data_IF_056581416853
#
_entry.id   IF_056581416853
#
_cell.length_a   1.000
_cell.length_b   1.000
_cell.length_c   1.000
_cell.angle_alpha   90.00
_cell.angle_beta   90.00
_cell.angle_gamma   90.00
#
_symmetry.space_group_name_H-M   'P 1'
#
loop_
_entity.id
_entity.type
_entity.pdbx_description
1 polymer ?
#
# COMPACT_ATOMS: atom_id res chain seq x y z
N UNK A 1 -5.42 1.01 20.80
CA UNK A 1 -5.48 -0.64 20.62
C UNK A 1 -5.92 -0.50 21.70
N UNK A 2 -6.25 -2.01 21.52
CA UNK A 2 -7.37 -2.69 22.69
C UNK A 2 -6.07 -3.07 23.36
N UNK A 3 -5.99 -2.90 24.69
CA UNK A 3 -4.76 -3.30 25.74
C UNK A 3 -4.43 -5.03 25.45
N UNK A 4 -3.80 -5.72 25.59
CA UNK A 4 -3.42 -7.07 25.85
C UNK A 4 -4.28 -7.96 26.75
N UNK A 5 -5.15 -8.89 25.99
CA UNK A 5 -5.48 -9.60 27.60
C UNK A 5 -4.67 -9.83 28.49
N UNK A 6 -5.29 -10.25 29.89
CA UNK A 6 -4.52 -10.41 31.27
C UNK A 6 -4.13 -11.80 30.81
N UNK A 7 -2.57 -11.89 31.34
CA UNK A 7 -1.72 -12.68 31.03
C UNK A 7 -1.76 -13.81 32.17
N UNK A 8 -2.77 -13.37 33.13
CA UNK A 8 -3.50 -14.46 34.20
C UNK A 8 -4.80 -15.21 33.54
N UNK A 9 -5.48 -14.72 32.36
CA UNK A 9 -7.04 -15.52 31.98
C UNK A 9 -6.47 -16.63 31.47
N UNK A 10 -7.45 -17.86 31.39
CA UNK A 10 -6.89 -18.83 30.92
C UNK A 10 -6.89 -18.61 29.12
N UNK A 11 -5.93 -19.22 28.39
CA UNK A 11 -5.76 -19.05 27.42
C UNK A 11 -7.03 -19.00 26.00
N UNK A 12 -8.43 -19.80 26.45
CA UNK A 12 -9.82 -19.52 26.08
C UNK A 12 -10.23 -18.10 25.90
N UNK A 13 -10.26 -17.69 26.85
CA UNK A 13 -10.87 -16.47 27.39
C UNK A 13 -9.85 -15.05 26.75
N UNK A 14 -8.29 -15.20 26.44
CA UNK A 14 -7.46 -14.60 26.16
C UNK A 14 -7.93 -14.34 24.54
N UNK A 15 -8.09 -15.55 23.83
CA UNK A 15 -8.33 -15.85 22.62
C UNK A 15 -9.57 -15.62 22.13
N UNK A 16 -10.87 -15.34 23.10
CA UNK A 16 -12.20 -14.96 22.70
C UNK A 16 -11.96 -13.51 22.61
N UNK A 17 -11.23 -12.50 23.53
CA UNK A 17 -11.04 -11.74 23.66
C UNK A 17 -10.66 -10.72 22.89
N UNK A 18 -9.37 -11.61 21.95
CA UNK A 18 -8.56 -11.38 21.06
C UNK A 18 -9.26 -11.51 19.71
N UNK A 19 -10.20 -12.51 19.46
CA UNK A 19 -11.27 -12.60 18.13
C UNK A 19 -12.43 -11.62 17.97
N UNK A 20 -12.51 -11.04 19.00
CA UNK A 20 -13.96 -10.42 19.26
C UNK A 20 -13.64 -8.55 19.12
N UNK A 21 -12.13 -8.31 18.91
CA UNK A 21 -11.44 -7.24 18.43
C UNK A 21 -11.55 -7.21 16.65
N UNK A 22 -11.79 -5.80 16.08
CA UNK A 22 -11.65 -5.25 14.94
C UNK A 22 -10.32 -5.61 14.25
N UNK A 23 -9.86 -5.40 15.31
CA UNK A 23 -8.04 -5.75 14.79
C UNK A 23 -7.44 -7.42 14.72
N UNK A 24 -8.26 -8.10 15.14
CA UNK A 24 -8.51 -9.66 14.82
C UNK A 24 -8.99 -10.19 13.42
N UNK A 25 -10.38 -9.31 13.20
CA UNK A 25 -11.34 -9.16 11.75
C UNK A 25 -9.96 -8.46 10.52
N UNK A 26 -9.46 -7.61 10.88
CA UNK A 26 -8.42 -7.21 10.23
C UNK A 26 -7.10 -8.35 9.63
N UNK A 27 -6.73 -8.58 10.68
CA UNK A 27 -5.46 -9.37 10.69
C UNK A 27 -6.20 -10.78 9.53
N UNK A 28 -7.36 -11.25 10.48
CA UNK A 28 -7.86 -12.80 9.36
C UNK A 28 -8.01 -12.02 7.72
N UNK A 29 -8.52 -10.69 7.15
CA UNK A 29 -8.30 -10.58 6.17
C UNK A 29 -7.14 -10.44 5.41
N UNK A 30 -6.37 -9.83 5.92
CA UNK A 30 -4.61 -9.88 5.13
C UNK A 30 -4.65 -11.53 4.88
N UNK A 31 -4.43 -12.34 6.49
CA UNK A 31 -4.47 -13.98 5.90
C UNK A 31 -5.20 -14.42 4.83
N UNK A 32 -6.15 -14.36 5.01
CA UNK A 32 -7.18 -14.37 3.39
C UNK A 32 -6.58 -13.43 2.05
N UNK A 33 -6.09 -12.73 1.88
CA UNK A 33 -5.37 -12.10 1.01
C UNK A 33 -4.77 -12.82 0.78
N UNK A 34 -3.73 -13.06 1.45
CA UNK A 34 -2.63 -13.98 0.96
C UNK A 34 -2.87 -15.48 0.61
N UNK A 35 -3.30 -15.83 1.32
CA UNK A 35 -3.94 -17.41 0.77
C UNK A 35 -5.01 -17.54 -0.46
N UNK A 36 -5.62 -16.08 -0.83
CA UNK A 36 -6.05 -16.49 -2.25
C UNK A 36 -5.17 -15.59 -3.63
N UNK A 37 -4.14 -15.18 -2.52
CA UNK A 37 -3.22 -14.62 -3.91
C UNK A 37 -2.44 -15.97 -4.00
N UNK A 38 -1.73 -16.61 -2.93
CA UNK A 38 -1.29 -17.44 -3.28
C UNK A 38 -1.48 -18.36 -4.24
N UNK A 39 -2.95 -18.99 -3.95
CA UNK A 39 -3.94 -19.63 -5.13
C UNK A 39 -4.07 -19.25 -6.19
N UNK A 40 -4.34 -18.26 -6.15
CA UNK A 40 -4.26 -17.23 -7.61
C UNK A 40 -2.93 -17.69 -8.60
N UNK A 41 -1.60 -17.01 -7.94
CA UNK A 41 -0.31 -17.77 -8.58
C UNK A 41 -0.38 -18.92 -9.09
N UNK A 42 -1.28 -20.14 -8.31
CA UNK A 42 -1.36 -21.23 -8.95
C UNK A 42 -1.58 -21.57 -10.13
N UNK A 43 -2.82 -20.38 -10.37
CA UNK A 43 -3.52 -20.74 -11.93
C UNK A 43 -2.38 -20.04 -12.98
N UNK A 44 -1.58 -19.49 -12.81
CA UNK A 44 -0.41 -18.57 -13.26
C UNK A 44 0.45 -19.81 -13.99
N UNK A 45 0.68 -21.09 -12.66
CA UNK A 45 1.93 -21.70 -13.44
C UNK A 45 0.94 -23.08 -14.33
N UNK A 46 -0.30 -23.55 -13.88
CA UNK A 46 -1.20 -24.38 -15.11
C UNK A 46 -1.67 -23.58 -15.78
N UNK A 47 -1.23 -22.19 -15.99
CA UNK A 47 -2.23 -21.82 -17.41
C UNK A 47 -3.38 -21.13 -17.17
N UNK A 48 -4.08 -21.50 -15.95
CA UNK A 48 -5.41 -21.36 -16.55
C UNK A 48 -6.06 -20.45 -15.23
N UNK A 49 -5.62 -19.10 -15.46
CA UNK A 49 -5.74 -17.91 -15.09
C UNK A 49 -7.34 -17.17 -14.87
N UNK A 50 -8.05 -17.86 -16.09
CA UNK A 50 -9.36 -17.83 -16.02
C UNK A 50 -10.37 -18.80 -15.30
N UNK A 51 -9.48 -19.89 -15.01
CA UNK A 51 -10.94 -20.86 -14.00
C UNK A 51 -11.34 -20.38 -13.03
N UNK A 52 -12.62 -21.11 -13.06
CA UNK A 52 -13.70 -20.40 -11.62
C UNK A 52 -13.45 -20.16 -10.31
N UNK A 53 -12.26 -20.86 -10.06
CA UNK A 53 -11.20 -20.98 -8.72
C UNK A 53 -10.37 -19.97 -8.86
N UNK A 54 -9.78 -19.92 -10.05
CA UNK A 54 -8.72 -18.50 -10.35
C UNK A 54 -9.51 -17.07 -9.77
N UNK A 55 -10.66 -17.15 -10.82
CA UNK A 55 -11.64 -15.58 -10.13
C UNK A 55 -12.43 -15.77 -9.24
N UNK A 56 -12.60 -16.89 -8.65
CA UNK A 56 -12.92 -16.96 -6.89
C UNK A 56 -11.90 -16.27 -6.04
N UNK A 57 -10.13 -16.79 -6.05
CA UNK A 57 -9.21 -16.25 -5.38
C UNK A 57 -9.00 -15.07 -5.83
N UNK A 58 -9.11 -14.16 -6.95
CA UNK A 58 -8.71 -13.22 -7.15
C UNK A 58 -10.06 -11.98 -6.71
N UNK A 59 -11.43 -12.61 -6.67
CA UNK A 59 -12.31 -11.39 -6.23
C UNK A 59 -12.38 -11.82 -4.73
N UNK A 60 -11.78 -12.55 -3.78
CA UNK A 60 -11.96 -12.91 -2.51
C UNK A 60 -10.79 -11.91 -2.00
N UNK A 61 -9.58 -12.37 -2.76
CA UNK A 61 -8.65 -11.48 -2.18
C UNK A 61 -8.96 -9.84 -2.57
N UNK A 62 -9.70 -9.38 -3.28
CA UNK A 62 -9.65 -7.84 -3.15
C UNK A 62 -11.27 -7.46 -2.32
N UNK A 63 -11.95 -8.71 -2.05
CA UNK A 63 -12.86 -8.49 -0.91
C UNK A 63 -12.15 -8.27 0.48
N UNK A 64 -11.00 -8.95 0.71
CA UNK A 64 -10.09 -9.22 1.79
C UNK A 64 -9.35 -7.87 1.90
N UNK A 65 -8.81 -7.58 0.85
CA UNK A 65 -7.84 -5.80 0.90
C UNK A 65 -9.22 -4.64 1.09
N UNK A 66 -10.70 -5.23 0.55
CA UNK A 66 -11.62 -3.67 0.67
C UNK A 66 -11.96 -3.48 2.34
N UNK A 67 -12.06 -4.95 2.73
CA UNK A 67 -12.70 -5.15 4.46
C UNK A 67 -11.36 -4.45 5.44
N UNK A 68 -10.13 -5.17 5.16
CA UNK A 68 -8.99 -4.91 5.83
C UNK A 68 -8.75 -3.32 5.81
N UNK A 69 -8.66 -2.49 4.43
CA UNK A 69 -8.52 -1.15 4.51
C UNK A 69 -9.72 -0.44 4.71
N UNK A 70 -10.90 -0.84 4.88
CA UNK A 70 -12.44 -0.19 5.12
C UNK A 70 -12.18 -0.17 7.09
N UNK A 71 -11.77 -0.91 7.30
CA UNK A 71 -11.56 -1.07 8.57
C UNK A 71 -10.45 -0.18 9.18
N UNK A 72 -9.52 -0.15 8.86
CA UNK A 72 -8.44 1.06 9.03
C UNK A 72 -8.75 2.77 8.53
N UNK A 73 -9.35 2.71 7.79
CA UNK A 73 -10.42 4.14 7.38
C UNK A 73 -11.44 4.02 8.57
N UNK A 74 -12.09 3.25 8.79
CA UNK A 74 -13.10 3.26 9.60
C UNK A 74 -12.60 3.69 11.21
N UNK A 75 -11.36 3.02 11.51
CA UNK A 75 -11.16 3.42 12.72
C UNK A 75 -10.35 4.79 12.48
N UNK A 76 -9.47 5.60 11.68
CA UNK A 76 -8.96 6.55 11.54
C UNK A 76 -10.58 7.50 11.32
N UNK A 77 -10.89 7.45 10.71
CA UNK A 77 -12.11 8.45 10.97
C UNK A 77 -12.74 8.54 12.36
N UNK A 78 -13.39 7.62 13.23
CA UNK A 78 -13.51 7.19 14.38
C UNK A 78 -12.95 7.91 15.32
N UNK A 79 -11.65 7.33 15.14
CA UNK A 79 -10.74 8.85 16.15
C UNK A 79 -10.92 9.77 15.82
N UNK A 80 -10.58 10.70 15.12
CA UNK A 80 -11.21 11.51 14.68
C UNK A 80 -11.94 13.06 15.00
N UNK A 81 -13.05 11.42 15.11
CA UNK A 81 -14.61 12.23 15.70
C UNK A 81 -14.50 12.33 17.65
N UNK A 82 -13.90 11.40 17.56
CA UNK A 82 -14.06 10.92 19.20
C UNK A 82 -12.72 12.12 19.74
N UNK A 83 -11.95 12.75 19.32
CA UNK A 83 -10.93 13.52 19.15
C UNK A 83 -11.39 15.34 19.08
N UNK A 84 -12.86 15.53 18.57
CA UNK A 84 -13.33 16.36 18.22
C UNK A 84 -12.75 17.69 17.43
N UNK A 85 -11.40 16.97 16.90
CA UNK A 85 -10.89 17.44 15.69
C UNK A 85 -12.04 17.51 14.56
N UNK A 86 -11.94 18.89 13.49
CA UNK A 86 -12.69 18.88 12.50
C UNK A 86 -12.20 18.17 11.80
N UNK A 87 -13.33 17.20 11.04
CA UNK A 87 -13.54 16.15 10.10
C UNK A 87 -12.61 17.23 8.41
N UNK A 88 -11.47 16.48 8.52
CA UNK A 88 -10.63 17.61 7.15
C UNK A 88 -11.52 17.63 6.41
N UNK A 89 -11.59 18.12 5.34
CA UNK A 89 -12.49 18.11 3.87
C UNK A 89 -12.31 17.14 3.58
N UNK A 90 -13.12 16.73 2.13
CA UNK A 90 -13.48 15.51 1.47
C UNK A 90 -11.84 15.05 0.88
N UNK A 91 -11.38 16.38 0.41
CA UNK A 91 -10.13 16.14 -0.50
C UNK A 91 -9.07 15.94 0.40
N UNK A 92 -8.82 16.18 1.84
CA UNK A 92 -7.56 15.90 2.42
C UNK A 92 -7.83 14.33 3.14
N UNK A 93 -9.29 13.64 2.44
CA UNK A 93 -10.03 12.10 2.70
C UNK A 93 -9.05 11.10 1.84
N UNK A 94 -9.23 11.94 0.51
CA UNK A 94 -8.57 11.30 -0.40
C UNK A 94 -7.51 11.05 -0.32
N UNK A 95 -6.53 12.35 0.30
CA UNK A 95 -5.13 12.11 0.72
C UNK A 95 -4.46 11.20 1.34
N UNK A 96 -5.29 10.30 2.13
CA UNK A 96 -5.04 9.15 3.13
C UNK A 96 -4.77 8.00 2.12
N UNK A 97 -3.23 7.37 2.44
CA UNK A 97 -3.01 6.20 1.64
C UNK A 97 -3.87 5.03 1.76
N UNK A 98 -4.71 4.95 2.89
CA UNK A 98 -5.15 3.86 3.28
C UNK A 98 -6.78 3.81 2.29
N UNK A 99 -7.42 5.24 2.45
CA UNK A 99 -8.29 5.59 1.29
C UNK A 99 -8.16 4.88 -0.16
N UNK A 100 -7.01 5.58 -0.70
CA UNK A 100 -6.46 5.58 -2.01
C UNK A 100 -5.82 3.85 -1.80
N UNK A 101 -5.49 3.37 -1.39
CA UNK A 101 -5.51 1.49 -1.41
C UNK A 101 -7.12 1.11 -1.32
N UNK A 102 -8.04 1.35 -0.51
CA UNK A 102 -9.51 1.06 -0.45
C UNK A 102 -10.03 1.21 -2.10
N UNK A 103 -10.00 2.41 -2.26
CA UNK A 103 -10.56 2.77 -3.72
C UNK A 103 -9.85 1.70 -4.95
N UNK A 104 -8.51 1.94 -4.52
CA UNK A 104 -8.10 0.71 -5.70
C UNK A 104 -8.82 -0.70 -5.60
N UNK A 105 -8.75 -1.29 -4.38
CA UNK A 105 -9.28 -2.56 -3.80
C UNK A 105 -10.60 -2.72 -4.42
N UNK A 106 -11.18 -1.58 -4.94
CA UNK A 106 -12.80 -1.65 -4.84
C UNK A 106 -12.63 -1.67 -6.14
N UNK A 107 -12.18 -1.11 -7.42
CA UNK A 107 -11.98 -0.73 -8.59
C UNK A 107 -11.16 -2.06 -9.04
N UNK A 108 -10.17 -3.02 -8.52
CA UNK A 108 -9.80 -4.04 -9.07
C UNK A 108 -11.01 -5.55 -8.44
N UNK A 109 -11.62 -5.07 -7.43
CA UNK A 109 -12.60 -5.92 -7.16
C UNK A 109 -13.91 -6.01 -8.79
N UNK A 110 -14.04 -4.59 -9.05
CA UNK A 110 -14.96 -5.09 -10.26
C UNK A 110 -14.90 -4.92 -11.61
N UNK A 111 -12.99 -4.41 -11.74
CA UNK A 111 -12.93 -4.61 -13.12
C UNK A 111 -12.23 -6.02 -13.56
N UNK A 112 -11.71 -5.91 -15.22
CA UNK A 112 -11.30 -7.49 -15.15
C UNK A 112 -9.71 -7.61 -14.60
N UNK A 113 -9.14 -9.28 -14.12
CA UNK A 113 -8.46 -9.46 -13.51
C UNK A 113 -7.14 -8.89 -13.99
N UNK A 114 -6.36 -8.15 -13.07
CA UNK A 114 -5.15 -7.54 -13.89
C UNK A 114 -4.31 -8.16 -12.25
N UNK A 115 -3.43 -8.84 -12.62
CA UNK A 115 -2.87 -10.06 -11.30
C UNK A 115 -1.91 -9.32 -11.21
N UNK A 116 -0.99 -8.66 -11.39
CA UNK A 116 -0.05 -7.57 -11.11
C UNK A 116 -0.85 -6.47 -9.94
N UNK A 117 -1.85 -6.23 -9.58
CA UNK A 117 -2.60 -5.44 -8.62
C UNK A 117 -3.03 -5.94 -7.81
N UNK A 118 -2.58 -7.48 -7.35
CA UNK A 118 -2.58 -8.11 -6.23
C UNK A 118 -1.27 -7.71 -5.30
N UNK A 119 -0.12 -7.89 -6.14
CA UNK A 119 1.02 -7.77 -5.84
C UNK A 119 1.39 -6.70 -4.34
N UNK A 120 1.32 -5.59 -4.86
CA UNK A 120 1.30 -4.60 -3.75
C UNK A 120 0.58 -5.17 -2.23
N UNK A 121 -0.74 -5.37 -2.30
CA UNK A 121 -1.30 -5.39 -1.34
C UNK A 121 -1.23 -6.86 -0.58
N UNK A 122 -0.27 -8.10 -1.58
CA UNK A 122 0.25 -9.15 -0.50
C UNK A 122 1.49 -8.34 -0.08
N UNK A 123 2.08 -8.06 -0.57
CA UNK A 123 3.64 -7.45 -0.20
C UNK A 123 3.01 -6.74 1.46
N UNK A 124 2.10 -5.84 1.68
CA UNK A 124 1.83 -4.97 2.67
C UNK A 124 1.45 -6.44 3.61
N UNK A 125 0.39 -6.98 3.32
CA UNK A 125 -0.72 -7.51 3.86
C UNK A 125 0.73 -9.11 4.72
N UNK A 126 1.72 -9.26 3.95
CA UNK A 126 2.71 -9.99 4.79
C UNK A 126 3.15 -9.56 6.20
N UNK A 127 3.84 -8.43 6.16
CA UNK A 127 4.18 -7.59 6.93
C UNK A 127 2.76 -6.84 8.20
N UNK A 128 1.99 -6.84 7.86
CA UNK A 128 0.30 -6.85 8.69
C UNK A 128 0.86 -8.04 9.48
N UNK A 129 0.38 -9.15 8.96
CA UNK A 129 0.58 -11.02 9.33
C UNK A 129 1.32 -10.76 10.43
N UNK A 130 2.78 -10.37 10.30
CA UNK A 130 4.27 -10.71 11.18
C UNK A 130 3.98 -9.72 11.73
N UNK A 131 3.68 -8.84 11.08
CA UNK A 131 3.65 -7.63 13.03
C UNK A 131 2.58 -7.67 13.96
N UNK A 132 1.26 -8.11 12.87
CA UNK A 132 0.62 -8.65 14.22
C UNK A 132 0.55 -9.99 14.85
N UNK A 133 0.90 -10.98 14.15
CA UNK A 133 1.51 -12.19 14.59
C UNK A 133 2.54 -12.03 16.00
N UNK A 134 3.80 -11.19 15.72
CA UNK A 134 4.76 -10.68 16.92
C UNK A 134 4.12 -10.00 18.39
N UNK A 135 2.58 -8.83 17.61
CA UNK A 135 2.54 -7.76 18.93
C UNK A 135 1.63 -8.42 19.25
N UNK A 136 0.67 -9.33 18.98
CA UNK A 136 -0.74 -9.30 19.50
C UNK A 136 -0.91 -11.37 19.79
N UNK A 137 -1.06 -12.14 18.62
CA UNK A 137 -1.37 -13.17 18.96
C UNK A 137 -0.20 -14.39 19.67
N UNK A 138 1.33 -13.53 19.53
CA UNK A 138 2.34 -14.31 20.03
C UNK A 138 2.45 -14.22 21.52
N UNK A 139 2.09 -12.93 22.12
CA UNK A 139 1.63 -12.31 23.55
C UNK A 139 0.31 -13.13 24.09
N UNK A 140 -0.57 -13.39 23.19
CA UNK A 140 -1.70 -14.04 23.76
C UNK A 140 -1.72 -15.51 24.20
N UNK A 141 -0.73 -16.03 23.06
CA UNK A 141 -0.62 -17.63 23.24
C UNK A 141 0.11 -17.86 24.15
N UNK A 142 1.26 -17.21 24.20
CA UNK A 142 2.95 -17.14 24.66
C UNK A 142 2.53 -16.16 25.92
N UNK A 143 2.23 -15.57 26.93
CA UNK A 143 2.60 -14.67 27.71
C UNK A 143 3.98 -14.02 28.28
N UNK A 144 4.80 -13.06 27.91
CA UNK A 144 6.03 -12.74 28.56
C UNK A 144 5.62 -13.41 30.02
N UNK A 145 6.95 -13.77 30.46
CA UNK A 145 7.48 -13.62 31.79
C UNK A 145 7.15 -12.79 32.68
N UNK A 146 6.81 -12.24 33.72
CA UNK A 146 6.69 -11.26 34.64
C UNK A 146 7.84 -10.22 33.84
N UNK A 147 7.91 -9.25 33.88
CA UNK A 147 9.39 -8.00 33.85
C UNK A 147 9.95 -7.52 34.81
N UNK A 148 10.54 -7.81 35.39
CA UNK A 148 11.17 -7.13 37.02
C UNK A 148 11.95 -5.43 36.02
N UNK A 149 11.31 -4.27 37.52
CA UNK A 149 11.07 -2.78 37.09
C UNK A 149 12.41 -2.85 36.68
N UNK A 150 12.55 -1.70 35.25
CA UNK A 150 13.52 -1.17 34.53
C UNK A 150 14.67 -2.10 33.24
N UNK A 151 13.62 -3.65 33.33
CA UNK A 151 13.81 -4.66 32.62
C UNK A 151 13.11 -4.47 31.48
N UNK A 152 14.01 -4.74 29.80
CA UNK A 152 12.78 -5.20 29.11
C UNK A 152 12.18 -6.32 28.65
N UNK A 153 11.33 -6.55 28.61
CA UNK A 153 10.30 -8.00 28.28
C UNK A 153 10.88 -9.13 27.50
N UNK A 154 11.36 -10.25 28.12
CA UNK A 154 11.65 -10.95 27.09
C UNK A 154 10.69 -11.52 26.29
N UNK A 155 11.36 -11.64 24.78
CA UNK A 155 10.98 -11.68 23.59
C UNK A 155 11.01 -13.52 23.29
N UNK A 156 10.23 -13.62 22.97
CA UNK A 156 10.23 -15.27 22.10
C UNK A 156 11.49 -15.23 21.34
N UNK A 157 11.99 -16.57 20.74
CA UNK A 157 12.80 -16.66 19.57
C UNK A 157 11.93 -16.22 18.41
N UNK A 158 10.61 -16.42 18.13
CA UNK A 158 9.84 -16.18 16.67
C UNK A 158 9.52 -14.97 16.84
N UNK A 159 9.38 -13.93 18.20
CA UNK A 159 9.21 -13.10 18.41
C UNK A 159 10.52 -11.81 17.24
N UNK A 160 11.52 -12.52 18.01
CA UNK A 160 12.80 -11.79 17.48
C UNK A 160 13.31 -11.87 15.98
N UNK A 161 12.68 -13.20 15.62
CA UNK A 161 12.82 -13.90 14.26
C UNK A 161 11.66 -12.55 13.44
N UNK A 162 10.84 -12.80 14.14
CA UNK A 162 9.79 -11.59 13.35
C UNK A 162 10.63 -10.13 13.34
N UNK A 163 10.74 -9.77 13.96
CA UNK A 163 11.20 -8.55 14.47
C UNK A 163 12.21 -7.74 13.44
N UNK A 164 13.41 -9.34 13.50
CA UNK A 164 14.63 -9.36 12.55
C UNK A 164 14.38 -9.19 10.93
N UNK A 165 13.17 -10.28 10.48
CA UNK A 165 12.83 -10.23 9.43
C UNK A 165 12.00 -8.40 8.51
N UNK A 166 11.11 -8.27 9.80
CA UNK A 166 10.22 -7.16 9.35
C UNK A 166 11.53 -6.29 9.18
N UNK A 167 12.77 -5.78 10.14
CA UNK A 167 13.42 -4.73 10.26
C UNK A 167 14.57 -4.42 8.73
N UNK A 168 15.07 -6.03 8.41
CA UNK A 168 15.51 -6.32 7.31
C UNK A 168 15.37 -5.93 5.99
N UNK A 169 13.82 -6.79 5.86
CA UNK A 169 13.16 -6.43 4.73
C UNK A 169 12.17 -5.21 4.32
N UNK A 170 11.90 -4.59 5.46
CA UNK A 170 11.41 -3.24 4.96
C UNK A 170 11.63 -2.03 3.93
N UNK A 171 12.98 -1.71 3.81
CA UNK A 171 13.18 -1.12 2.89
C UNK A 171 13.23 -1.49 1.22
N UNK A 172 13.46 -2.99 1.49
CA UNK A 172 13.17 -3.65 0.17
C UNK A 172 12.40 -3.73 -0.77
N UNK A 173 11.18 -4.23 0.80
CA UNK A 173 9.79 -4.98 0.20
C UNK A 173 9.21 -3.06 -0.31
N UNK A 174 9.15 -2.47 0.20
CA UNK A 174 8.91 -0.92 -0.02
C UNK A 174 9.03 -0.16 -1.45
N UNK A 175 10.73 -0.66 -1.77
CA UNK A 175 10.83 -0.02 -2.98
C UNK A 175 10.64 -0.78 -3.98
N UNK A 176 10.47 -2.47 -3.13
CA UNK A 176 9.56 -3.45 -4.67
C UNK A 176 8.00 -3.30 -4.42
N UNK A 177 7.42 -2.50 -3.37
CA UNK A 177 5.92 -1.99 -3.95
C UNK A 177 6.30 -0.65 -4.98
N UNK A 178 7.02 0.48 -4.50
CA UNK A 178 6.85 1.46 -5.40
C UNK A 178 7.79 0.31 -7.21
N UNK A 179 8.71 -0.03 -7.25
CA UNK A 179 8.84 -1.03 -8.42
C UNK A 179 7.52 -1.08 -8.96
N UNK A 180 6.49 -2.12 -8.38
CA UNK A 180 5.35 -2.95 -8.62
C UNK A 180 3.85 -1.77 -9.06
N UNK A 181 4.07 -0.67 -8.28
CA UNK A 181 3.03 0.29 -8.42
C UNK A 181 3.47 0.91 -9.88
N UNK A 182 4.49 1.65 -10.31
CA UNK A 182 5.14 2.00 -11.51
C UNK A 182 5.09 1.10 -12.37
N UNK A 183 5.20 -0.03 -12.76
CA UNK A 183 5.06 -1.32 -13.14
C UNK A 183 3.33 -1.62 -13.73
N UNK A 184 2.69 -1.56 -12.91
CA UNK A 184 1.52 -1.68 -13.06
C UNK A 184 1.11 -0.43 -13.83
N UNK A 185 1.42 0.85 -13.50
CA UNK A 185 0.75 1.88 -14.37
C UNK A 185 1.02 1.73 -15.81
N UNK A 186 2.93 1.53 -16.31
CA UNK A 186 2.88 0.83 -17.19
C UNK A 186 2.45 -0.64 -17.86
N UNK A 187 1.44 -1.14 -17.21
CA UNK A 187 0.69 -2.30 -17.87
C UNK A 187 -0.32 -2.12 -18.34
N UNK A 188 -0.99 -0.70 -17.64
CA UNK A 188 -2.27 -0.42 -17.68
C UNK A 188 -2.47 0.57 -18.62
N UNK A 189 -1.03 1.69 -19.05
CA UNK A 189 -1.04 2.47 -20.30
C UNK A 189 -0.46 1.48 -21.74
N UNK A 190 -0.17 0.54 -21.45
CA UNK A 190 -0.38 -0.71 -22.89
C UNK A 190 -1.56 -1.29 -23.41
N UNK A 191 -2.57 -1.01 -22.25
CA UNK A 191 -3.78 -1.62 -22.95
C UNK A 191 -4.62 -0.74 -23.18
N UNK A 192 -4.31 0.78 -22.32
CA UNK A 192 -5.03 1.69 -23.20
C UNK A 192 -4.24 1.82 -24.08
N UNK A 193 -3.34 1.99 -24.59
CA UNK A 193 -2.45 2.00 -26.25
C UNK A 193 -3.05 1.38 -26.83
N UNK A 194 -3.32 0.18 -26.29
CA UNK A 194 -3.64 -1.09 -27.33
C UNK A 194 -5.14 -1.10 -27.31
N UNK A 195 -5.99 0.10 -26.84
CA UNK A 195 -7.77 0.36 -26.77
C UNK A 195 -8.47 -1.11 -26.23
N UNK A 196 -8.02 -1.53 -25.56
CA UNK A 196 -8.42 -2.83 -24.47
C UNK A 196 -10.10 -1.98 -23.85
N UNK A 197 -10.60 -2.55 -24.08
CA UNK A 197 -11.99 -2.33 -23.44
C UNK A 197 -11.97 -1.95 -21.61
N UNK A 198 -12.50 -0.89 -21.12
CA UNK A 198 -11.86 0.07 -19.66
C UNK A 198 -10.79 0.59 -19.70
N UNK A 199 -9.44 0.56 -20.14
CA UNK A 199 -8.75 0.42 -20.25
C UNK A 199 -8.09 2.01 -19.51
N UNK A 200 -8.84 2.80 -20.35
CA UNK A 200 -8.68 4.30 -20.56
C UNK A 200 -9.48 4.74 -19.11
N UNK A 201 -10.47 4.36 -18.50
CA UNK A 201 -11.17 4.62 -17.08
C UNK A 201 -9.86 4.05 -16.00
N UNK A 202 -9.58 2.91 -15.86
CA UNK A 202 -8.46 2.16 -15.48
C UNK A 202 -7.09 3.14 -15.29
N UNK A 203 -6.66 3.87 -16.24
CA UNK A 203 -5.76 4.27 -16.68
C UNK A 203 -5.75 5.80 -15.72
N UNK A 204 -6.88 6.77 -15.84
CA UNK A 204 -7.21 7.67 -15.63
C UNK A 204 -7.29 7.70 -13.95
N UNK A 205 -7.91 6.72 -13.36
CA UNK A 205 -8.34 6.42 -11.92
C UNK A 205 -6.30 5.91 -11.59
N UNK A 206 -6.26 5.16 -11.94
CA UNK A 206 -4.56 4.63 -11.48
C UNK A 206 -3.60 5.90 -11.49
N UNK A 207 -3.58 6.55 -12.62
CA UNK A 207 -2.93 7.78 -12.55
C UNK A 207 -2.96 8.89 -11.57
N UNK A 208 -4.41 8.76 -11.15
CA UNK A 208 -4.40 9.81 -9.64
C UNK A 208 -3.95 9.30 -8.66
N UNK A 209 -4.07 7.85 -8.37
CA UNK A 209 -3.49 7.01 -7.42
C UNK A 209 -2.09 6.91 -7.68
N UNK A 210 -1.31 6.85 -8.66
CA UNK A 210 0.26 6.76 -8.73
C UNK A 210 0.91 8.64 -8.33
N UNK A 211 -0.16 9.42 -8.58
CA UNK A 211 0.36 10.74 -8.60
C UNK A 211 0.34 11.42 -6.69
N UNK A 212 -0.29 10.84 -6.36
CA UNK A 212 -0.60 10.78 -4.66
C UNK A 212 0.29 10.28 -4.33
N UNK A 213 1.04 9.19 -5.06
CA UNK A 213 1.84 8.31 -4.31
C UNK A 213 3.30 9.02 -4.68
N UNK A 214 3.56 9.33 -5.85
CA UNK A 214 4.49 10.37 -6.03
C UNK A 214 4.65 11.17 -4.85
N UNK A 215 3.54 11.95 -4.38
CA UNK A 215 3.74 13.01 -3.58
C UNK A 215 4.10 12.60 -1.76
N UNK A 216 3.58 11.19 -1.67
CA UNK A 216 3.51 10.78 -0.43
C UNK A 216 4.61 9.66 -0.05
N UNK A 217 5.08 9.11 -0.91
CA UNK A 217 6.28 7.82 -1.18
C UNK A 217 7.47 8.61 -1.52
N UNK A 218 8.73 8.83 -0.21
CA UNK A 218 9.96 8.84 -0.79
C UNK A 218 10.43 7.36 -1.71
N UNK A 219 9.95 6.22 -1.61
CA UNK A 219 10.14 5.00 -2.13
C UNK A 219 9.57 5.13 -3.53
N UNK A 220 8.99 5.66 -4.05
CA UNK A 220 8.02 5.97 -5.59
C UNK A 220 8.88 6.99 -6.24
N UNK A 221 8.88 8.00 -5.80
CA UNK A 221 10.37 9.20 -5.95
C UNK A 221 11.50 8.60 -6.09
N UNK A 222 12.44 7.83 -5.23
CA UNK A 222 13.51 7.06 -5.18
C UNK A 222 13.94 6.03 -6.56
N UNK A 223 12.62 5.38 -7.35
CA UNK A 223 12.39 4.17 -7.92
C UNK A 223 11.64 5.02 -9.17
N UNK A 224 11.63 6.13 -9.40
CA UNK A 224 11.40 6.88 -10.00
C UNK A 224 12.91 7.73 -11.03
N UNK A 225 13.34 8.01 -9.94
CA UNK A 225 14.71 8.25 -10.26
C UNK A 225 15.97 7.80 -10.56
N UNK A 226 15.33 6.35 -9.95
CA UNK A 226 16.49 4.82 -10.56
C UNK A 226 16.16 4.82 -12.01
N UNK A 227 14.71 4.52 -12.57
CA UNK A 227 14.20 4.68 -13.58
C UNK A 227 14.52 5.39 -14.53
N UNK A 228 14.70 7.03 -14.12
CA UNK A 228 15.20 8.18 -14.75
C UNK A 228 16.66 8.11 -14.93
N UNK A 229 17.26 8.02 -14.30
CA UNK A 229 18.59 7.71 -14.05
C UNK A 229 19.38 6.48 -15.47
N UNK A 230 18.90 5.23 -14.83
CA UNK A 230 18.75 4.05 -16.20
C UNK A 230 18.73 4.66 -17.60
N UNK A 231 17.36 5.49 -18.12
CA UNK A 231 17.20 5.29 -18.64
C UNK A 231 17.86 6.68 -19.63
N UNK A 232 18.83 7.53 -18.93
CA UNK A 232 19.55 8.35 -19.25
C UNK A 232 20.72 7.68 -19.56
N UNK A 233 21.35 6.64 -18.42
CA UNK A 233 22.57 6.04 -19.35
C UNK A 233 22.45 5.15 -20.32
N UNK A 234 21.05 4.63 -20.67
CA UNK A 234 20.79 4.33 -21.72
C UNK A 234 21.10 5.10 -22.93
N UNK A 235 20.73 5.96 -23.11
CA UNK A 235 20.10 7.29 -24.13
C UNK A 235 21.68 7.57 -24.47
N UNK A 236 22.43 7.64 -23.29
CA UNK A 236 23.84 8.33 -23.67
C UNK A 236 24.87 7.23 -24.07
N UNK A 237 24.38 5.93 -24.82
CA UNK A 237 25.40 5.02 -25.22
C UNK A 237 25.47 5.45 -26.59
N UNK A 238 26.85 5.02 -26.94
CA UNK A 238 27.08 5.72 -28.58
C UNK A 238 26.62 5.21 -29.88
N UNK A 239 26.46 3.49 -29.20
CA UNK A 239 25.66 2.76 -29.89
C UNK A 239 23.59 3.05 -30.08
N UNK A 240 22.96 3.90 -29.77
CA UNK A 240 21.80 4.37 -29.52
C UNK A 240 21.34 5.00 -30.86
N UNK A 241 20.47 4.67 -31.51
CA UNK A 241 19.88 5.17 -32.50
C UNK A 241 19.33 6.67 -32.24
N UNK A 242 19.69 7.72 -32.83
CA UNK A 242 18.93 9.39 -32.61
C UNK A 242 17.44 9.00 -32.30
N UNK A 243 16.50 8.35 -32.95
CA UNK A 243 15.24 8.52 -32.65
C UNK A 243 14.70 7.84 -31.62
N UNK A 244 15.52 6.88 -30.90
CA UNK A 244 15.48 6.37 -29.34
C UNK A 244 16.17 7.79 -28.62
N UNK A 245 17.11 7.94 -28.46
CA UNK A 245 17.43 9.08 -27.67
C UNK A 245 16.48 10.08 -27.64
N UNK A 246 16.28 10.69 -28.82
CA UNK A 246 15.41 11.87 -29.21
C UNK A 246 13.99 11.44 -28.27
N UNK A 247 13.18 9.96 -28.70
CA UNK A 247 12.19 9.77 -27.95
C UNK A 247 12.52 9.96 -26.32
N UNK A 248 13.44 9.67 -25.69
CA UNK A 248 13.30 9.74 -24.31
C UNK A 248 13.43 10.75 -24.12
N UNK A 249 14.44 11.30 -24.51
CA UNK A 249 14.09 12.97 -24.09
C UNK A 249 12.73 13.60 -24.11
N UNK A 250 11.99 13.33 -25.09
CA UNK A 250 10.37 13.92 -25.46
C UNK A 250 9.40 12.96 -24.18
N UNK A 251 9.68 11.94 -24.00
CA UNK A 251 9.12 11.32 -22.33
C UNK A 251 9.29 12.03 -21.46
N UNK A 252 10.79 12.70 -21.11
CA UNK A 252 10.82 13.11 -20.05
C UNK A 252 10.47 14.36 -19.80
N UNK A 253 10.64 15.34 -20.81
CA UNK A 253 9.57 16.51 -20.98
C UNK A 253 8.35 16.55 -20.98
N UNK A 254 7.42 15.11 -21.41
CA UNK A 254 5.62 15.41 -21.45
C UNK A 254 6.11 14.46 -19.74
N UNK A 255 6.35 13.54 -19.11
CA UNK A 255 6.51 13.59 -17.98
C UNK A 255 7.03 14.84 -16.81
N UNK A 256 7.84 15.28 -17.03
CA UNK A 256 8.32 16.69 -16.63
C UNK A 256 6.95 17.93 -16.40
N UNK A 257 6.28 17.87 -17.81
CA UNK A 257 5.07 18.98 -17.88
C UNK A 257 4.10 18.22 -17.22
N UNK A 258 3.73 17.16 -17.36
CA UNK A 258 2.34 16.31 -16.83
C UNK A 258 2.68 16.49 -14.51
N UNK A 259 4.01 16.19 -14.20
CA UNK A 259 4.08 16.37 -13.05
C UNK A 259 3.99 17.73 -12.26
N UNK A 260 4.47 18.69 -13.31
CA UNK A 260 4.22 20.34 -13.03
C UNK A 260 2.83 20.72 -13.04
N UNK A 261 1.78 20.16 -14.11
CA UNK A 261 0.39 20.35 -14.63
C UNK A 261 -0.03 19.83 -13.77
N UNK A 262 0.29 18.78 -12.58
CA UNK A 262 -0.49 18.48 -12.06
C UNK A 262 -0.59 18.49 -10.21
N UNK A 263 0.91 19.07 -9.97
CA UNK A 263 1.13 19.73 -8.42
C UNK A 263 0.12 20.73 -8.14
N UNK A 264 -0.59 20.00 -7.15
CA UNK A 264 -2.00 20.76 -6.33
C UNK A 264 -1.12 22.17 -5.47
N UNK A 265 -0.26 21.53 -4.76
CA UNK A 265 0.29 22.68 -3.93
C UNK A 265 0.72 24.33 -4.62
N UNK A 266 0.62 23.97 -6.16
CA UNK A 266 1.11 25.52 -7.08
C UNK A 266 -0.23 26.19 -6.89
N UNK A 267 -1.43 25.37 -6.56
CA UNK A 267 -2.63 25.39 -7.05
C UNK A 267 -3.05 26.66 -5.57
N UNK A 268 -2.99 25.67 -4.61
CA UNK A 268 -3.08 25.91 -3.20
C UNK A 268 -2.31 27.36 -2.60
N UNK A 269 -1.26 27.53 -3.32
CA UNK A 269 -0.18 28.03 -2.95
C UNK A 269 -0.73 29.66 -3.41
N UNK A 270 -1.57 29.79 -4.29
CA UNK A 270 -2.23 31.01 -4.79
C UNK A 270 -3.56 31.67 -4.14
N UNK A 271 -4.19 30.61 -3.35
CA UNK A 271 -5.11 30.59 -1.98
C UNK A 271 -4.76 31.87 -1.04
N UNK A 272 -3.68 31.56 -0.40
CA UNK A 272 -3.47 32.30 0.46
C UNK A 272 -3.14 33.79 0.43
N UNK A 273 -3.81 34.07 1.12
CA UNK A 273 -3.96 36.02 1.11
C UNK A 273 -2.12 36.31 1.73
N UNK A 274 -1.87 36.64 1.20
CA UNK A 274 -0.35 37.26 1.40
C UNK A 274 -0.39 38.02 3.03
N UNK A 275 -0.30 37.10 4.46
CA UNK A 275 0.17 37.88 5.24
C UNK A 275 0.99 38.88 5.42
N UNK A 276 0.65 39.86 5.44
CA UNK A 276 2.06 41.28 5.42
C UNK A 276 2.57 40.47 6.82
N UNK A 277 3.75 41.01 6.76
CA UNK A 277 5.00 40.80 7.57
C UNK A 277 5.32 41.37 8.98
N UNK A 278 4.62 40.80 10.17
CA UNK A 278 4.73 41.63 11.40
C UNK A 278 5.93 41.91 11.92
N UNK A 279 5.86 43.46 12.27
CA UNK A 279 7.05 44.26 12.48
C UNK A 279 7.16 43.40 13.75
N UNK A 280 8.25 43.17 14.04
CA UNK A 280 9.01 42.85 15.28
C UNK A 280 8.86 43.77 16.24
N UNK A 281 8.70 43.83 17.30
CA UNK A 281 8.56 44.91 18.68
C UNK A 281 8.52 44.08 19.88
#
# INVERSE_FOLDING_TARGET
MAPPPSSEAPLTQRLISLASTLQFAWFIGHVTLLLCTFRYGLSYMTLNYYSRWSQFSYRTAFVAAAATYGIVVFKAFRAKQKSGKAMGSPVQMIGDENVQYLIMALVWLFTRQTALALLPFAVYSIFHVLTYTRGMLLPTIQPPPPTPAGQKPQSSALSDSIGSFVKNYYDASMSLVAGLEIALWFRILGAAVLMQKTSWIKLIIYTLFLRARISQSTFVQGMLHHIGARGDTLAQRQDMPPALRSGWEGFKGVAKQAHDGTDINRYMQGQQPQMAPKKAQ
#
